data_IF_839398732338
#
_entry.id   IF_839398732338
#
_cell.length_a   1.000
_cell.length_b   1.000
_cell.length_c   1.000
_cell.angle_alpha   90.00
_cell.angle_beta   90.00
_cell.angle_gamma   90.00
#
_symmetry.space_group_name_H-M   'P 1'
#
loop_
_entity.id
_entity.type
_entity.pdbx_description
1 polymer ?
#
# COMPACT_ATOMS: atom_id res chain seq x y z
N UNK A 1 3.99 -20.32 3.06
CA UNK A 1 2.59 -20.39 3.57
C UNK A 1 2.20 -19.27 4.11
N UNK A 2 1.02 -19.22 3.68
CA UNK A 2 0.06 -18.15 4.43
C UNK A 2 -0.39 -18.20 5.80
N UNK A 3 -0.13 -17.26 6.62
CA UNK A 3 -0.74 -17.31 7.98
C UNK A 3 -2.56 -16.75 8.09
N UNK A 4 -3.15 -17.27 8.45
CA UNK A 4 -4.48 -16.97 9.10
C UNK A 4 -4.38 -15.90 10.19
N UNK A 5 -4.88 -14.55 10.21
CA UNK A 5 -4.88 -13.86 11.33
C UNK A 5 -5.34 -15.04 12.96
N UNK A 6 -6.24 -15.73 12.53
CA UNK A 6 -6.63 -16.63 13.94
C UNK A 6 -5.51 -17.82 14.27
N UNK A 7 -4.18 -17.94 13.40
CA UNK A 7 -3.66 -19.27 13.41
C UNK A 7 -2.95 -19.66 14.54
N UNK A 8 -3.05 -18.64 15.84
CA UNK A 8 -2.17 -19.00 17.28
C UNK A 8 -0.79 -19.18 17.32
N UNK A 9 0.37 -19.42 16.07
CA UNK A 9 1.09 -19.15 15.68
C UNK A 9 1.79 -17.98 14.83
N UNK A 10 2.34 -17.16 15.57
CA UNK A 10 2.60 -15.61 15.44
C UNK A 10 3.53 -15.57 16.15
N UNK A 11 4.98 -15.46 15.83
CA UNK A 11 6.26 -14.83 16.39
C UNK A 11 6.25 -13.36 16.56
N UNK A 12 6.26 -13.11 18.25
CA UNK A 12 5.48 -12.06 18.69
C UNK A 12 5.83 -10.47 17.48
N UNK A 13 6.82 -10.39 16.91
CA UNK A 13 6.74 -9.13 16.26
C UNK A 13 6.11 -9.38 15.30
N UNK A 14 5.17 -10.52 14.51
CA UNK A 14 4.22 -10.59 12.61
C UNK A 14 2.74 -9.90 13.25
N UNK A 15 2.93 -10.40 14.90
CA UNK A 15 0.94 -9.96 14.89
C UNK A 15 0.94 -8.28 15.24
N UNK A 16 2.03 -7.75 15.58
CA UNK A 16 1.93 -6.64 16.00
C UNK A 16 1.73 -5.65 14.59
N UNK A 17 2.68 -6.01 13.95
CA UNK A 17 2.66 -4.97 12.35
C UNK A 17 1.65 -5.39 11.69
N UNK A 18 0.96 -6.58 11.64
CA UNK A 18 -0.63 -6.98 11.05
C UNK A 18 -1.53 -6.52 11.63
N UNK A 19 -1.31 -6.57 13.07
CA UNK A 19 -2.41 -5.94 13.83
C UNK A 19 -2.64 -4.10 13.28
N UNK A 20 -1.54 -3.59 13.21
CA UNK A 20 -1.32 -2.26 12.97
C UNK A 20 -1.98 -1.92 11.63
N UNK A 21 -1.59 -2.38 10.81
CA UNK A 21 -1.81 -1.77 9.29
C UNK A 21 -3.37 -3.13 8.41
N UNK A 22 -3.10 -4.48 9.01
CA UNK A 22 -4.41 -4.60 8.65
C UNK A 22 -5.64 -4.59 9.06
N UNK A 23 -6.12 -4.74 10.83
CA UNK A 23 -7.21 -4.69 11.43
C UNK A 23 -7.91 -3.73 11.03
N UNK A 24 -8.24 -2.91 10.24
CA UNK A 24 -8.60 -2.19 9.55
C UNK A 24 -9.81 -2.50 8.62
N UNK A 25 -9.20 -4.02 7.83
CA UNK A 25 -9.77 -5.32 7.59
C UNK A 25 -10.56 -6.08 8.56
N UNK A 26 -9.83 -6.54 9.37
CA UNK A 26 -10.50 -7.48 10.55
C UNK A 26 -11.76 -7.89 10.78
N UNK A 27 -12.41 -6.59 10.71
CA UNK A 27 -13.91 -6.73 11.15
C UNK A 27 -14.96 -7.33 10.19
N UNK A 28 -14.45 -7.33 9.09
CA UNK A 28 -15.09 -7.30 7.49
C UNK A 28 -14.58 -8.21 6.99
N UNK A 29 -13.41 -8.95 7.46
CA UNK A 29 -12.65 -9.50 6.54
C UNK A 29 -11.64 -10.95 6.88
N UNK A 30 -11.31 -11.75 6.36
CA UNK A 30 -10.59 -12.81 6.93
C UNK A 30 -9.56 -12.02 6.73
N UNK A 31 -8.52 -12.15 6.92
CA UNK A 31 -7.08 -11.99 7.06
C UNK A 31 -6.11 -12.55 6.66
N UNK A 32 -5.21 -12.44 5.51
CA UNK A 32 -4.19 -13.26 5.53
C UNK A 32 -3.04 -12.61 5.13
N UNK A 33 -1.72 -13.38 5.51
CA UNK A 33 -0.71 -12.66 4.88
C UNK A 33 1.16 -13.36 4.80
N UNK A 34 1.40 -13.43 3.84
CA UNK A 34 2.39 -14.42 3.54
C UNK A 34 3.54 -14.29 3.70
N UNK A 35 4.13 -15.63 4.94
CA UNK A 35 5.69 -15.49 4.94
C UNK A 35 6.74 -15.99 3.64
N UNK A 36 7.69 -14.40 3.56
CA UNK A 36 8.37 -14.16 2.44
C UNK A 36 9.30 -13.60 3.22
N UNK A 37 10.45 -13.69 2.62
CA UNK A 37 11.83 -13.33 3.04
C UNK A 37 11.71 -11.44 2.60
N UNK A 38 11.88 -10.47 3.65
CA UNK A 38 12.17 -9.42 3.05
C UNK A 38 13.40 -8.77 2.88
N UNK A 39 13.59 -7.81 1.90
CA UNK A 39 14.64 -7.18 1.81
C UNK A 39 15.21 -6.10 2.46
N UNK A 40 16.31 -6.67 2.95
CA UNK A 40 16.60 -5.37 3.75
C UNK A 40 17.13 -4.16 2.95
N UNK A 41 17.02 -3.01 4.16
CA UNK A 41 17.74 -1.88 3.72
C UNK A 41 18.73 -1.62 3.25
N UNK A 42 20.24 -2.41 3.26
CA UNK A 42 21.31 -2.26 2.31
C UNK A 42 21.07 -3.31 1.57
N UNK A 43 20.67 -4.16 1.31
CA UNK A 43 19.97 -5.21 -0.09
C UNK A 43 19.46 -3.82 -1.04
N UNK A 44 18.70 -2.94 -0.76
CA UNK A 44 18.16 -1.95 -1.38
C UNK A 44 18.79 -0.74 -2.30
N UNK A 45 19.93 -0.74 -0.82
CA UNK A 45 20.77 0.31 -1.59
C UNK A 45 21.90 -0.50 -2.70
N UNK A 46 22.45 -1.14 -3.07
CA UNK A 46 23.29 -1.79 -4.11
C UNK A 46 21.87 -2.18 -5.18
N UNK A 47 21.67 -1.99 -6.27
CA UNK A 47 20.87 -2.33 -7.12
C UNK A 47 20.98 -3.87 -7.64
N UNK A 48 22.38 -4.33 -7.59
CA UNK A 48 22.49 -6.00 -7.90
C UNK A 48 21.95 -6.45 -6.73
N UNK A 49 21.99 -6.75 -5.60
CA UNK A 49 21.25 -7.15 -4.53
C UNK A 49 19.89 -7.15 -4.14
N UNK A 50 19.77 -5.51 -4.93
CA UNK A 50 18.04 -5.36 -4.56
C UNK A 50 17.08 -6.06 -5.50
N UNK A 51 18.03 -6.10 -6.55
CA UNK A 51 17.13 -7.07 -8.06
C UNK A 51 17.30 -8.25 -7.74
N UNK A 52 18.22 -9.21 -7.11
CA UNK A 52 18.42 -10.66 -6.56
C UNK A 52 17.23 -10.81 -4.62
N UNK A 53 17.18 -9.93 -4.24
CA UNK A 53 16.65 -10.07 -3.13
C UNK A 53 14.81 -10.04 -3.30
N UNK A 54 14.55 -8.72 -4.36
CA UNK A 54 13.60 -8.48 -4.66
C UNK A 54 12.62 -9.80 -5.67
N UNK A 55 13.57 -10.51 -6.24
CA UNK A 55 13.18 -11.64 -6.82
C UNK A 55 12.82 -13.08 -6.28
N UNK A 56 13.74 -13.21 -5.19
CA UNK A 56 13.58 -14.18 -4.19
C UNK A 56 12.02 -13.90 -3.04
N UNK A 57 12.15 -12.78 -2.49
CA UNK A 57 10.86 -12.52 -1.89
C UNK A 57 9.63 -12.68 -2.82
N UNK A 58 9.85 -12.38 -4.29
CA UNK A 58 8.69 -11.92 -4.84
C UNK A 58 8.38 -13.85 -5.33
N UNK A 59 9.18 -14.15 -5.07
CA UNK A 59 8.59 -16.33 -5.48
C UNK A 59 8.08 -16.38 -4.26
N UNK A 60 8.34 -15.84 -3.04
CA UNK A 60 7.78 -16.32 -1.99
C UNK A 60 6.37 -16.20 -1.72
N UNK A 61 6.21 -14.90 -2.06
CA UNK A 61 4.45 -13.93 -1.99
C UNK A 61 3.90 -14.69 -3.82
N UNK A 62 4.39 -15.12 -4.76
CA UNK A 62 3.69 -16.25 -5.36
C UNK A 62 3.52 -17.13 -5.07
N UNK A 63 4.37 -18.12 -4.45
CA UNK A 63 4.35 -19.37 -3.77
C UNK A 63 3.07 -19.58 -2.83
N UNK A 64 2.84 -18.41 -1.93
CA UNK A 64 1.86 -17.87 -1.09
C UNK A 64 0.28 -17.60 -1.53
N UNK A 65 0.20 -16.99 -2.73
CA UNK A 65 -1.05 -16.51 -3.13
C UNK A 65 -1.32 -17.73 -3.85
N UNK A 66 -0.52 -18.47 -5.02
CA UNK A 66 -1.00 -19.49 -5.36
C UNK A 66 -1.70 -20.72 -4.79
N UNK A 67 -1.05 -20.93 -3.49
CA UNK A 67 -1.51 -21.57 -2.62
C UNK A 67 -2.84 -21.08 -1.78
N UNK A 68 -3.29 -19.94 -1.40
CA UNK A 68 -4.14 -19.56 -1.07
C UNK A 68 -5.50 -19.49 -2.35
N UNK A 69 -4.78 -19.22 -3.38
CA UNK A 69 -6.09 -18.60 -4.42
C UNK A 69 -6.52 -20.26 -4.98
N UNK A 70 -5.68 -21.46 -4.30
CA UNK A 70 -5.75 -23.05 -4.68
C UNK A 70 -7.02 -23.74 -3.27
N UNK A 71 -6.50 -23.61 -2.20
CA UNK A 71 -6.45 -24.32 -1.15
C UNK A 71 -7.71 -23.50 -0.29
N UNK A 72 -7.12 -22.15 -0.12
CA UNK A 72 -7.90 -21.32 1.28
C UNK A 72 -8.93 -20.24 0.82
N UNK A 73 -8.65 -19.85 -0.46
CA UNK A 73 -9.68 -19.01 -0.61
C UNK A 73 -11.22 -19.70 -1.01
N UNK A 74 -11.27 -20.99 -1.32
CA UNK A 74 -12.81 -21.13 -1.75
C UNK A 74 -13.70 -20.46 -2.39
N UNK A 75 -13.24 -19.62 -3.85
CA UNK A 75 -14.06 -19.12 -4.63
C UNK A 75 -14.36 -17.59 -4.20
N UNK A 76 -14.10 -16.80 -2.72
CA UNK A 76 -14.56 -15.64 -1.96
C UNK A 76 -13.98 -14.62 -3.00
N UNK A 77 -14.36 -13.62 -3.18
CA UNK A 77 -14.07 -11.86 -3.60
C UNK A 77 -13.07 -11.76 -2.38
N UNK A 78 -11.97 -11.45 -2.95
CA UNK A 78 -10.54 -10.61 -2.27
C UNK A 78 -10.25 -9.38 -2.78
N UNK A 79 -9.37 -9.24 -1.72
CA UNK A 79 -8.57 -7.61 -1.38
C UNK A 79 -7.02 -8.07 -1.64
N UNK A 80 -6.18 -6.88 -2.31
CA UNK A 80 -5.30 -6.90 -2.00
C UNK A 80 -4.23 -5.70 -1.22
N UNK A 81 -4.01 -5.76 0.38
CA UNK A 81 -3.38 -5.02 0.93
C UNK A 81 -1.85 -4.81 1.01
N UNK A 82 -1.18 -3.91 0.99
CA UNK A 82 0.48 -3.31 0.83
C UNK A 82 0.70 -2.53 1.25
N UNK A 83 1.77 -2.72 1.72
CA UNK A 83 2.38 -0.85 2.34
C UNK A 83 3.91 -1.00 2.28
N UNK A 84 4.93 0.12 1.67
CA UNK A 84 5.61 0.33 1.73
C UNK A 84 6.62 -0.54 0.07
N UNK A 85 7.55 -1.58 0.17
CA UNK A 85 8.14 -2.55 -0.55
C UNK A 85 6.55 -3.39 -1.21
N UNK A 86 5.96 -3.64 0.37
CA UNK A 86 4.79 -4.64 -0.33
C UNK A 86 4.09 -4.31 -2.03
N UNK A 87 3.83 -3.09 -1.78
CA UNK A 87 3.00 -2.19 -3.01
C UNK A 87 3.89 -2.38 -4.01
N UNK A 88 5.04 -2.40 -4.12
CA UNK A 88 5.95 -3.15 -5.44
C UNK A 88 5.41 -4.47 -5.72
N UNK A 89 5.28 -5.51 -5.16
CA UNK A 89 5.45 -6.85 -4.95
C UNK A 89 3.56 -6.61 -5.57
N UNK A 90 2.31 -6.05 -4.74
CA UNK A 90 1.49 -5.96 -5.10
C UNK A 90 1.11 -5.66 -6.47
N UNK A 91 1.75 -4.97 -7.03
CA UNK A 91 1.31 -4.12 -7.70
C UNK A 91 1.59 -5.43 -8.97
N UNK A 92 3.07 -5.95 -9.02
CA UNK A 92 3.62 -6.82 -10.11
C UNK A 92 2.52 -8.43 -9.96
N UNK A 93 2.48 -8.90 -8.45
CA UNK A 93 0.93 -9.63 -8.20
C UNK A 93 -0.09 -9.72 -9.09
N UNK A 94 -0.65 -7.97 -9.02
CA UNK A 94 -1.78 -7.60 -9.90
C UNK A 94 -1.49 -8.34 -11.56
N UNK A 95 -0.58 -7.37 -12.13
CA UNK A 95 -0.28 -7.10 -13.31
C UNK A 95 -0.08 -8.70 -13.97
N UNK A 96 0.42 -9.79 -13.43
CA UNK A 96 1.00 -11.16 -13.56
C UNK A 96 -0.20 -12.16 -13.29
N UNK A 97 -0.56 -12.22 -12.47
CA UNK A 97 -2.04 -13.20 -11.95
C UNK A 97 -3.51 -12.74 -12.47
N UNK A 98 -3.60 -11.39 -12.09
CA UNK A 98 -5.15 -10.63 -11.79
C UNK A 98 -5.35 -10.12 -12.94
N UNK A 99 -4.80 -9.51 -13.45
CA UNK A 99 -5.18 -8.85 -14.50
C UNK A 99 -5.13 -9.36 -16.01
N UNK A 100 -6.91 -9.37 -16.77
CA UNK A 100 -6.74 -10.18 -17.67
C UNK A 100 -7.06 -11.57 -17.36
N UNK A 101 -7.16 -12.09 -16.54
CA UNK A 101 -7.40 -13.50 -16.34
C UNK A 101 -8.96 -13.83 -15.03
N UNK A 102 -9.70 -14.66 -15.26
CA UNK A 102 -10.81 -15.05 -14.51
C UNK A 102 -10.61 -14.73 -13.39
N UNK A 103 -9.38 -14.69 -12.36
CA UNK A 103 -9.72 -13.63 -10.96
C UNK A 103 -10.25 -12.70 -11.09
N UNK A 104 -9.76 -11.81 -12.09
CA UNK A 104 -10.14 -10.36 -11.44
C UNK A 104 -11.54 -10.29 -11.97
N UNK A 105 -12.32 -11.23 -12.13
CA UNK A 105 -13.64 -11.13 -11.70
C UNK A 105 -14.37 -11.48 -10.18
N UNK A 106 -13.26 -11.41 -9.30
CA UNK A 106 -13.45 -11.43 -7.80
C UNK A 106 -12.51 -10.86 -7.05
N UNK A 107 -11.87 -10.12 -7.84
CA UNK A 107 -10.59 -8.87 -7.16
C UNK A 107 -11.85 -8.03 -7.15
N UNK A 108 -11.89 -7.31 -5.81
CA UNK A 108 -12.62 -6.19 -5.35
C UNK A 108 -11.56 -5.00 -5.26
N UNK A 109 -10.55 -4.81 -4.78
CA UNK A 109 -9.51 -3.66 -4.97
C UNK A 109 -8.74 -4.25 -4.18
N UNK A 110 -7.56 -3.62 -4.86
CA UNK A 110 -6.01 -3.43 -4.49
C UNK A 110 -5.99 -2.21 -3.77
N UNK A 111 -5.17 -2.29 -2.17
CA UNK A 111 -5.08 -0.72 -1.25
C UNK A 111 -3.00 -0.65 -1.68
N UNK A 112 -2.36 -0.20 -2.52
CA UNK A 112 -1.14 0.10 -2.52
C UNK A 112 -0.79 1.35 -1.43
N UNK A 113 -0.47 0.85 -0.54
CA UNK A 113 0.39 2.23 0.35
C UNK A 113 1.36 2.38 0.67
N UNK A 114 2.02 3.26 0.63
CA UNK A 114 2.89 4.16 1.26
C UNK A 114 4.36 3.46 -0.33
N UNK A 115 3.92 3.96 -1.56
CA UNK A 115 4.79 3.54 -2.44
C UNK A 115 4.13 4.28 -3.64
N UNK A 116 5.77 4.79 -4.32
CA UNK A 116 5.62 5.67 -5.63
C UNK A 116 4.76 4.14 -6.79
N UNK A 117 3.33 4.15 -7.27
CA UNK A 117 3.22 3.66 -7.74
C UNK A 117 2.89 4.80 -9.61
N UNK A 118 3.42 4.15 -10.74
CA UNK A 118 3.48 5.41 -11.95
C UNK A 118 2.84 5.28 -12.17
N UNK A 119 2.12 6.23 -12.60
CA UNK A 119 0.87 6.63 -13.66
C UNK A 119 1.08 5.93 -14.99
N UNK A 120 2.01 5.88 -15.51
CA UNK A 120 1.80 4.96 -16.84
C UNK A 120 2.04 3.01 -16.48
N UNK A 121 2.18 2.83 -15.06
CA UNK A 121 1.30 1.05 -15.28
C UNK A 121 -0.04 0.93 -15.43
N UNK A 122 -0.78 2.09 -15.11
CA UNK A 122 -2.02 2.14 -15.27
C UNK A 122 -2.56 2.31 -17.34
N UNK A 123 -1.51 2.86 -18.19
CA UNK A 123 -1.56 3.05 -19.17
C UNK A 123 -1.58 2.41 -20.56
N UNK A 124 -1.54 0.72 -20.26
CA UNK A 124 -1.22 -0.20 -20.89
C UNK A 124 -2.32 -0.60 -22.25
N UNK A 125 -3.35 0.11 -22.14
CA UNK A 125 -4.71 0.20 -23.57
C UNK A 125 -4.40 0.99 -24.71
N UNK A 126 -3.30 1.76 -24.28
CA UNK A 126 -3.16 3.09 -25.22
C UNK A 126 -1.78 3.36 -25.70
N UNK A 127 -1.23 1.84 -25.67
CA UNK A 127 0.61 2.31 -26.19
C UNK A 127 0.94 0.80 -26.80
N UNK A 128 1.98 0.94 -27.77
CA UNK A 128 2.30 0.08 -28.99
C UNK A 128 2.75 -1.14 -27.95
N UNK A 129 3.22 -2.21 -28.56
CA UNK A 129 4.00 -3.26 -27.97
C UNK A 129 5.12 -3.00 -26.92
N UNK A 130 6.26 -2.25 -27.87
CA UNK A 130 7.40 -1.93 -27.47
C UNK A 130 7.47 -0.98 -26.78
N UNK A 131 6.98 0.34 -26.41
CA UNK A 131 6.85 1.34 -25.74
C UNK A 131 6.10 0.76 -24.76
N UNK A 132 5.17 -0.08 -24.42
CA UNK A 132 4.61 -0.95 -23.32
C UNK A 132 5.80 -1.67 -22.68
N UNK A 133 6.45 -2.20 -23.21
CA UNK A 133 7.56 -2.81 -22.86
C UNK A 133 8.98 -2.05 -22.14
N UNK A 134 8.70 -1.05 -22.59
CA UNK A 134 9.99 -0.14 -21.81
C UNK A 134 9.33 0.69 -20.59
N UNK A 135 8.54 0.46 -19.95
CA UNK A 135 7.62 1.28 -19.27
C UNK A 135 7.50 0.35 -17.64
N UNK A 136 6.55 0.38 -16.99
CA UNK A 136 6.16 0.30 -15.34
C UNK A 136 5.03 -0.60 -16.26
N UNK A 137 4.38 0.15 -16.97
CA UNK A 137 3.13 -0.57 -17.94
C UNK A 137 2.66 -1.86 -18.34
N UNK A 138 2.13 -2.86 -17.36
CA UNK A 138 1.19 -3.69 -17.66
C UNK A 138 -0.03 -4.12 -16.65
N UNK A 139 -0.74 -2.93 -16.70
CA UNK A 139 -2.46 -3.42 -16.14
C UNK A 139 -3.42 -2.98 -17.33
N UNK A 140 -3.82 -3.95 -18.14
CA UNK A 140 -4.67 -3.84 -19.04
C UNK A 140 -6.44 -3.52 -18.85
N UNK A 141 -6.80 -3.84 -17.63
CA UNK A 141 -8.21 -4.06 -17.47
C UNK A 141 -8.27 -3.00 -16.34
N UNK A 142 -7.69 -3.92 -15.09
CA UNK A 142 -7.28 -3.10 -14.15
C UNK A 142 -7.03 -1.58 -14.07
N UNK A 143 -7.46 -0.53 -13.41
CA UNK A 143 -7.28 1.28 -13.12
C UNK A 143 -7.45 1.55 -11.53
N UNK A 144 -6.72 2.74 -11.84
CA UNK A 144 -6.88 3.83 -10.72
C UNK A 144 -8.16 4.02 -10.41
N UNK A 145 -8.68 3.99 -9.47
CA UNK A 145 -10.02 4.08 -8.70
C UNK A 145 -10.41 5.63 -8.68
N UNK A 146 -11.64 5.50 -9.59
CA UNK A 146 -12.14 7.07 -9.49
C UNK A 146 -13.50 7.87 -8.51
N UNK A 147 -13.74 6.59 -7.69
CA UNK A 147 -14.79 6.57 -7.29
C UNK A 147 -15.18 5.88 -5.90
N UNK A 148 -15.43 5.68 -4.49
CA UNK A 148 -15.36 4.77 -3.79
C UNK A 148 -16.40 3.02 -3.83
N UNK A 149 -16.76 3.47 -4.70
CA UNK A 149 -17.66 2.05 -5.20
C UNK A 149 -17.06 1.58 -6.51
N UNK A 150 -16.20 1.72 -7.18
CA UNK A 150 -15.45 1.05 -8.06
C UNK A 150 -14.74 -0.52 -7.59
N UNK A 151 -14.69 -1.42 -8.21
CA UNK A 151 -14.28 -2.80 -8.14
C UNK A 151 -13.41 -2.94 -9.21
N UNK A 152 -12.29 -4.17 -9.08
CA UNK A 152 -11.64 -4.38 -9.59
C UNK A 152 -10.40 -3.41 -9.84
N UNK A 153 -10.24 -2.19 -8.50
CA UNK A 153 -9.29 -0.77 -9.08
C UNK A 153 -8.42 -1.26 -8.52
N UNK A 154 -7.68 -0.28 -8.54
CA UNK A 154 -6.53 0.31 -7.44
C UNK A 154 -6.45 1.65 -6.81
N UNK A 155 -6.41 1.39 -5.42
CA UNK A 155 -6.52 2.57 -4.71
C UNK A 155 -4.93 2.57 -4.10
N UNK A 156 -4.00 3.33 -4.29
CA UNK A 156 -2.76 3.67 -3.97
C UNK A 156 -2.26 5.26 -3.77
N UNK A 157 -1.57 5.68 -3.02
CA UNK A 157 -0.86 6.57 -2.18
C UNK A 157 1.16 6.68 -1.95
N UNK A 158 1.31 8.04 -1.89
CA UNK A 158 2.71 7.69 -1.17
C UNK A 158 2.60 8.69 -0.12
N UNK A 159 3.13 8.33 1.38
CA UNK A 159 3.12 9.15 2.32
C UNK A 159 4.18 10.19 2.12
N UNK A 160 4.36 11.77 2.11
CA UNK A 160 5.06 12.53 2.64
C UNK A 160 6.24 12.19 3.50
N UNK A 161 7.49 12.44 3.59
CA UNK A 161 8.48 12.05 4.33
C UNK A 161 9.17 10.43 4.38
N UNK A 162 8.50 9.72 3.25
CA UNK A 162 8.80 8.02 3.47
C UNK A 162 10.12 8.11 3.44
N UNK A 163 11.02 8.15 2.33
CA UNK A 163 12.11 7.45 1.83
C UNK A 163 13.70 8.71 1.89
N UNK A 164 14.61 8.05 2.04
CA UNK A 164 16.01 7.89 1.64
C UNK A 164 16.46 6.80 0.64
N UNK A 165 15.45 5.70 0.93
CA UNK A 165 16.20 4.75 -0.07
C UNK A 165 15.53 4.79 -1.86
N UNK A 166 16.01 4.34 -2.44
CA UNK A 166 15.40 3.98 -3.89
C UNK A 166 14.72 3.21 -3.62
N UNK A 167 13.35 3.95 -4.73
CA UNK A 167 11.84 2.84 -4.88
C UNK A 167 12.70 2.30 -5.92
N UNK A 168 12.20 0.87 -5.64
CA UNK A 168 12.54 -0.28 -6.66
C UNK A 168 10.84 -0.68 -7.02
N UNK A 169 11.04 -0.71 -8.68
CA UNK A 169 9.44 -0.90 -9.66
C UNK A 169 10.08 -2.35 -10.46
N UNK A 170 8.95 -2.91 -10.84
CA UNK A 170 8.86 -3.78 -11.44
C UNK A 170 9.22 -3.60 -13.34
N UNK A 171 9.85 -3.69 -13.96
CA UNK A 171 9.65 -3.84 -15.73
C UNK A 171 9.99 -5.30 -16.22
N UNK A 172 9.07 -5.07 -17.08
CA UNK A 172 8.77 -6.74 -17.48
C UNK A 172 10.22 -7.03 -18.56
N UNK A 173 10.55 -5.96 -19.10
CA UNK A 173 12.08 -6.18 -19.84
C UNK A 173 13.28 -6.00 -19.21
N UNK A 174 13.29 -5.31 -18.01
CA UNK A 174 14.65 -5.20 -16.89
C UNK A 174 14.82 -5.39 -15.68
N UNK A 175 13.29 -5.92 -15.44
CA UNK A 175 13.10 -6.78 -13.82
C UNK A 175 13.16 -5.82 -13.31
N UNK A 176 13.49 -6.15 -11.69
CA UNK A 176 13.05 -5.14 -10.51
C UNK A 176 14.33 -4.01 -10.83
N UNK A 177 13.86 -2.71 -10.87
CA UNK A 177 15.00 -1.56 -11.46
C UNK A 177 14.37 -0.27 -10.75
N UNK A 178 15.31 0.59 -10.01
CA UNK A 178 15.16 1.69 -9.70
C UNK A 178 13.49 2.37 -10.40
N UNK A 179 12.81 2.60 -9.66
CA UNK A 179 12.08 4.00 -10.41
C UNK A 179 12.82 5.31 -10.66
N UNK A 180 13.02 5.71 -12.09
CA UNK A 180 13.32 7.03 -12.66
C UNK A 180 13.10 8.31 -12.05
N UNK A 181 14.17 9.43 -11.60
CA UNK A 181 14.06 10.16 -11.13
C UNK A 181 12.65 10.88 -11.90
N UNK A 182 12.18 12.19 -11.58
CA UNK A 182 10.82 12.69 -11.99
C UNK A 182 9.63 11.59 -12.64
N UNK A 183 9.52 10.50 -12.40
CA UNK A 183 8.41 9.50 -12.73
C UNK A 183 7.11 10.34 -12.21
N UNK A 184 6.13 10.42 -13.17
CA UNK A 184 4.69 10.67 -12.95
C UNK A 184 4.21 9.62 -12.00
N UNK A 185 3.80 9.59 -10.55
CA UNK A 185 2.94 8.88 -9.50
C UNK A 185 1.66 9.55 -9.01
N UNK A 186 1.32 7.96 -9.19
CA UNK A 186 -0.13 8.14 -8.58
C UNK A 186 -0.47 8.28 -7.19
N UNK A 187 -1.92 9.30 -6.51
CA UNK A 187 -1.96 9.39 -5.28
C UNK A 187 -2.92 9.54 -5.09
N UNK A 188 -4.28 9.08 -4.65
CA UNK A 188 -5.11 9.04 -4.33
C UNK A 188 -5.28 9.20 -2.95
N UNK A 189 -5.64 10.33 -2.09
CA UNK A 189 -6.48 10.57 -1.06
C UNK A 189 -7.24 9.26 -0.30
N UNK A 190 -7.15 8.64 0.36
CA UNK A 190 -7.82 7.88 0.72
C UNK A 190 -8.85 8.11 1.87
N UNK A 191 -9.05 9.15 1.53
CA UNK A 191 -10.45 10.21 2.49
C UNK A 191 -11.34 10.01 1.56
N UNK A 192 -11.08 10.25 0.40
CA UNK A 192 -12.07 11.05 -0.33
C UNK A 192 -12.11 9.99 -1.82
N UNK A 193 -11.25 9.39 -1.89
CA UNK A 193 -10.88 8.60 -3.35
C UNK A 193 -10.37 9.94 -4.89
N UNK A 194 -9.66 11.05 -4.39
CA UNK A 194 -9.54 12.19 -5.05
C UNK A 194 -8.18 12.12 -4.87
N UNK A 195 -7.65 12.70 -6.24
CA UNK A 195 -6.63 13.13 -6.77
C UNK A 195 -6.24 15.08 -6.76
N UNK A 196 -7.12 15.25 -5.43
CA UNK A 196 -7.02 16.70 -5.33
C UNK A 196 -6.19 17.00 -4.14
N UNK A 197 -5.96 18.50 -4.37
CA UNK A 197 -5.29 18.97 -3.12
C UNK A 197 -6.15 19.67 -1.93
N UNK A 198 -7.33 19.35 -2.19
CA UNK A 198 -7.99 19.55 -0.77
C UNK A 198 -7.94 19.24 0.23
N UNK A 199 -7.56 20.09 1.48
CA UNK A 199 -6.99 19.28 2.87
C UNK A 199 -8.62 18.74 2.69
N UNK A 200 -9.01 17.43 3.61
CA UNK A 200 -9.47 16.70 4.15
C UNK A 200 -9.37 16.63 5.88
N UNK A 201 -9.97 17.41 6.68
CA UNK A 201 -10.46 17.40 7.90
C UNK A 201 -10.32 16.18 8.18
N UNK A 202 -9.65 16.11 9.97
CA UNK A 202 -9.74 15.30 10.75
C UNK A 202 -11.03 14.36 11.16
N UNK A 203 -12.32 15.82 10.57
CA UNK A 203 -13.37 15.02 10.84
C UNK A 203 -14.36 13.80 10.10
N UNK A 204 -12.95 13.66 8.98
CA UNK A 204 -13.47 12.30 7.69
C UNK A 204 -12.87 11.37 8.42
N UNK A 205 -11.62 11.57 9.45
CA UNK A 205 -11.43 10.29 9.61
C UNK A 205 -11.73 9.24 11.02
N UNK A 206 -12.21 8.16 10.23
CA UNK A 206 -13.28 7.47 11.12
C UNK A 206 -12.52 7.03 11.75
N UNK A 207 -11.47 6.43 12.10
CA UNK A 207 -10.50 5.35 13.09
C UNK A 207 -9.00 6.19 13.19
N UNK A 208 -8.22 5.54 14.22
CA UNK A 208 -6.61 6.13 14.42
C UNK A 208 -6.12 5.63 13.93
N UNK A 209 -5.17 6.52 13.80
CA UNK A 209 -3.39 5.94 13.34
C UNK A 209 -2.93 5.96 14.05
N UNK A 210 -2.26 4.60 14.02
CA UNK A 210 -1.71 3.75 14.97
C UNK A 210 0.31 4.12 14.95
N UNK A 211 0.95 4.49 15.86
CA UNK A 211 2.40 4.95 15.60
C UNK A 211 3.02 3.63 16.10
N UNK A 212 4.20 3.12 15.72
CA UNK A 212 4.61 2.01 16.36
C UNK A 212 6.20 2.34 16.79
N UNK A 213 6.78 2.04 17.90
CA UNK A 213 8.52 1.85 17.70
C UNK A 213 9.13 1.23 17.13
N UNK A 214 10.49 1.36 16.85
CA UNK A 214 11.55 0.54 16.59
C UNK A 214 11.35 -1.06 17.19
N UNK A 215 10.88 -0.89 17.92
CA UNK A 215 10.61 -2.21 19.23
C UNK A 215 9.17 -3.04 18.37
N UNK A 216 8.63 -2.38 17.66
CA UNK A 216 6.84 -3.10 17.01
C UNK A 216 6.22 -3.19 17.58
N UNK A 217 6.20 -2.02 19.22
CA UNK A 217 5.05 -1.70 19.96
C UNK A 217 4.75 -0.82 19.40
N UNK A 218 3.68 -0.86 19.80
CA UNK A 218 2.68 0.74 19.93
C UNK A 218 3.06 1.55 20.80
N UNK A 219 3.43 3.11 20.43
CA UNK A 219 3.33 3.68 21.18
C UNK A 219 2.62 4.88 20.94
N UNK A 220 1.84 5.22 20.27
CA UNK A 220 1.17 6.33 20.24
C UNK A 220 -0.09 5.80 19.08
N UNK A 221 -1.21 6.42 19.54
CA UNK A 221 -2.54 6.71 19.13
C UNK A 221 -3.10 7.99 18.35
N UNK A 222 -3.03 8.47 17.19
CA UNK A 222 -3.37 9.83 16.77
C UNK A 222 -4.48 9.30 16.50
N UNK A 223 -5.61 10.14 16.81
CA UNK A 223 -7.62 9.98 17.26
C UNK A 223 -7.42 11.40 16.15
N UNK A 224 -7.05 12.39 15.38
CA UNK A 224 -6.61 12.98 14.49
C UNK A 224 -5.69 13.82 13.81
N UNK A 225 -6.42 13.45 12.19
CA UNK A 225 -5.09 13.89 11.81
C UNK A 225 -6.05 14.55 10.51
N UNK A 226 -5.73 15.67 9.85
CA UNK A 226 -5.84 15.75 8.71
C UNK A 226 -5.36 15.31 7.34
N UNK A 227 -5.80 14.92 5.87
CA UNK A 227 -4.74 14.52 4.59
C UNK A 227 -5.14 15.86 3.63
N UNK A 228 -3.95 15.88 3.04
CA UNK A 228 -3.89 16.57 1.75
C UNK A 228 -3.13 16.11 0.60
N UNK A 229 -3.39 16.07 -0.76
CA UNK A 229 -2.28 15.62 -1.40
C UNK A 229 -1.36 17.25 -1.91
N UNK A 230 0.17 17.14 -1.63
CA UNK A 230 0.85 18.06 -2.15
C UNK A 230 2.03 17.60 -3.30
N UNK A 231 2.12 18.26 -4.04
CA UNK A 231 3.11 17.84 -4.66
C UNK A 231 3.33 15.88 -5.31
N UNK A 232 2.01 15.37 -5.66
CA UNK A 232 2.14 13.60 -5.73
C UNK A 232 2.20 13.60 -4.45
N UNK A 233 2.07 13.89 -3.17
CA UNK A 233 2.60 13.07 -1.93
C UNK A 233 1.43 12.90 -1.12
N UNK A 234 1.02 12.48 -0.51
CA UNK A 234 -0.31 12.56 0.51
C UNK A 234 0.43 12.62 2.03
N UNK A 235 0.22 14.44 1.95
CA UNK A 235 0.75 14.97 3.35
C UNK A 235 -0.47 14.49 4.78
N UNK A 236 0.12 14.07 5.82
CA UNK A 236 -0.68 14.11 7.24
C UNK A 236 -0.30 15.11 8.35
N UNK A 237 -1.28 15.41 8.32
CA UNK A 237 -1.33 16.94 9.45
C UNK A 237 -1.96 16.79 10.91
N UNK A 238 -1.42 16.01 11.91
CA UNK A 238 -2.37 15.59 13.18
C UNK A 238 -3.01 16.97 13.87
N UNK A 239 -4.51 16.60 14.40
CA UNK A 239 -5.11 17.59 15.22
C UNK A 239 -4.48 18.93 15.93
N UNK A 240 -3.23 18.54 16.44
CA UNK A 240 -2.76 19.25 17.39
C UNK A 240 -1.50 20.30 16.50
N UNK A 241 -1.39 20.41 15.43
CA UNK A 241 -1.02 21.61 14.64
C UNK A 241 0.55 20.86 14.14
N UNK A 242 1.04 19.61 14.61
CA UNK A 242 2.53 18.87 14.09
C UNK A 242 1.82 18.74 12.84
N UNK A 243 2.14 19.18 11.85
CA UNK A 243 2.33 19.05 10.77
C UNK A 243 3.67 17.66 10.36
N UNK A 244 3.25 16.17 9.83
CA UNK A 244 3.87 15.07 9.31
C UNK A 244 4.54 15.59 8.39
N UNK A 245 6.41 16.17 8.08
CA UNK A 245 6.83 16.42 6.72
C UNK A 245 7.98 16.43 7.17
N UNK A 246 9.29 15.79 7.57
CA UNK A 246 10.49 16.09 8.17
C UNK A 246 10.26 17.83 9.38
N UNK A 247 11.50 17.72 9.61
CA UNK A 247 11.76 19.09 10.88
C UNK A 247 12.23 19.92 10.44
N UNK A 248 12.09 20.47 9.26
CA UNK A 248 12.93 21.82 8.78
C UNK A 248 10.80 22.12 7.95
N UNK A 249 10.05 21.80 7.58
CA UNK A 249 8.55 21.97 6.88
C UNK A 249 7.84 22.72 7.76
N UNK A 250 8.26 22.37 8.86
CA UNK A 250 7.22 22.68 10.68
C UNK A 250 7.35 23.99 11.16
N UNK A 251 8.84 24.68 11.20
CA UNK A 251 8.59 26.28 11.46
C UNK A 251 7.68 26.96 11.05
N UNK A 252 7.71 26.75 9.04
CA UNK A 252 7.28 28.26 8.70
C UNK A 252 5.20 27.93 8.80
N UNK A 253 5.10 27.21 9.84
CA UNK A 253 3.49 26.66 10.10
C UNK A 253 3.18 26.88 11.06
N UNK A 254 3.76 27.50 11.69
CA UNK A 254 3.33 27.30 13.69
C UNK A 254 3.25 28.65 13.60
N UNK A 255 2.77 28.92 13.03
CA UNK A 255 1.90 30.51 13.24
C UNK A 255 0.58 30.80 13.44
N UNK A 256 -0.27 29.75 13.72
CA UNK A 256 -1.37 29.67 13.95
C UNK A 256 -2.20 28.76 14.54
N UNK A 257 -2.29 28.51 15.98
CA UNK A 257 -3.53 27.99 16.40
C UNK A 257 -4.49 26.77 16.40
N UNK A 258 -4.05 25.56 17.14
CA UNK A 258 -4.82 24.95 18.20
C UNK A 258 -6.69 24.54 17.96
N UNK A 259 -7.63 23.94 18.31
CA UNK A 259 -8.01 22.78 17.76
C UNK A 259 -9.76 22.36 18.05
N UNK A 260 -10.56 21.41 18.41
CA UNK A 260 -11.49 20.46 19.03
C UNK A 260 -12.10 19.61 18.08
N UNK A 261 -12.60 18.45 18.59
CA UNK A 261 -12.75 17.17 18.12
C UNK A 261 -14.20 16.29 17.68
N UNK A 262 -14.05 15.29 17.56
CA UNK A 262 -15.04 13.73 17.87
C UNK A 262 -16.09 13.39 16.51
N UNK A 263 -16.76 11.88 17.20
CA UNK A 263 -16.45 10.27 15.63
C UNK A 263 -17.63 10.05 15.55
N UNK A 264 -17.81 9.02 14.94
CA UNK A 264 -18.72 7.41 15.18
C UNK A 264 -18.94 6.62 13.54
N UNK A 265 -18.29 5.44 13.95
CA UNK A 265 -19.02 4.10 13.55
C UNK A 265 -20.00 3.64 12.16
N UNK A 266 -19.68 2.47 11.76
CA UNK A 266 -20.40 1.31 11.70
C UNK A 266 -20.50 -0.03 10.67
N UNK A 267 -20.65 -1.27 10.84
CA UNK A 267 -20.89 -2.44 10.45
C UNK A 267 -21.02 -3.15 9.02
N UNK A 268 -20.71 -4.32 8.82
CA UNK A 268 -19.69 -5.31 7.90
C UNK A 268 -21.00 -6.12 7.12
N UNK A 269 -20.03 -6.43 5.91
CA UNK A 269 -20.24 -7.27 4.79
C UNK A 269 -18.82 -8.58 4.63
N UNK A 270 -19.00 -10.37 4.76
CA UNK A 270 -18.05 -10.52 4.83
C UNK A 270 -16.91 -10.97 3.44
N UNK A 271 -15.65 -9.95 4.05
CA UNK A 271 -14.66 -10.30 2.25
C UNK A 271 -13.39 -10.59 2.66
N UNK A 272 -12.30 -11.00 1.69
CA UNK A 272 -11.11 -11.80 2.54
C UNK A 272 -9.91 -10.76 1.83
N UNK A 273 -8.94 -10.18 2.53
CA UNK A 273 -7.46 -9.24 2.67
C UNK A 273 -6.38 -9.98 2.58
N UNK A 274 -5.59 -9.77 1.20
CA UNK A 274 -4.18 -10.67 1.54
C UNK A 274 -3.33 -9.41 1.51
N UNK A 275 -2.67 -9.27 2.41
CA UNK A 275 -1.99 -8.33 3.52
C UNK A 275 0.07 -8.44 3.18
N UNK A 276 0.04 -7.58 2.59
CA UNK A 276 1.63 -8.02 2.45
C UNK A 276 2.56 -6.72 2.85
N UNK A 277 3.13 -6.91 4.11
CA UNK A 277 3.51 -6.21 5.25
C UNK A 277 4.98 -5.53 4.17
N UNK A 278 5.42 -4.46 4.65
CA UNK A 278 6.66 -3.71 4.73
C UNK A 278 7.44 -3.64 6.13
N UNK A 279 8.04 -4.60 6.49
CA UNK A 279 8.88 -4.29 8.31
C UNK A 279 9.79 -3.99 7.61
N UNK A 280 10.68 -2.78 7.87
CA UNK A 280 12.14 -2.07 7.87
C UNK A 280 11.91 -2.45 9.66
N UNK A 281 12.97 -3.04 9.70
CA UNK A 281 13.41 -3.58 11.36
C UNK A 281 14.16 -2.56 11.92
#
# INVERSE_FOLDING_TARGET
GMLAWDDGVVTQELPMVLTSQASVFASQCRVYAPRYRQPSSWSVNNYEHAQHAFQESYSDIVRAFRFYMEYENNGAPYMIASNGQGSAFALRLLQEFVDGTALLSRFVAGYLADSYIPVDAFLCAFVDEEDARSRACNLRQIRLSEHKKDTGCIIAWQVAGSTSLPVIHWYKNKGWSPLPEGTEVTCLNPLTWEEDERLVSAKKVLNTALVQGPDGRLQREILSFSTQILDGVLAMTSGNGDHWSSEEDIEEIMSSSSPSSSSSSSSSSSFVVIHLPSIII
#
